data_IF_578115568119
#
_entry.id   IF_578115568119
#
_cell.length_a   1.000
_cell.length_b   1.000
_cell.length_c   1.000
_cell.angle_alpha   90.00
_cell.angle_beta   90.00
_cell.angle_gamma   90.00
#
_symmetry.space_group_name_H-M   'P 1'
#
loop_
_entity.id
_entity.type
_entity.pdbx_description
1 polymer ?
#
# COMPACT_ATOMS: atom_id res chain seq x y z
N UNK A 1 20.06 25.84 -52.31
CA UNK A 1 19.20 24.50 -52.70
C UNK A 1 19.86 23.48 -51.68
N UNK A 2 19.07 22.56 -50.86
CA UNK A 2 17.75 22.27 -50.24
C UNK A 2 17.42 21.27 -49.71
N UNK A 3 16.52 21.71 -48.45
CA UNK A 3 15.98 21.02 -47.61
C UNK A 3 16.67 19.82 -47.06
N UNK A 4 16.78 19.88 -45.70
CA UNK A 4 15.38 19.04 -44.76
C UNK A 4 15.52 18.79 -43.21
N UNK A 5 14.50 20.03 -42.98
CA UNK A 5 13.82 19.90 -41.57
C UNK A 5 13.38 18.59 -41.52
N UNK A 6 13.78 17.51 -40.52
CA UNK A 6 13.24 16.33 -39.98
C UNK A 6 12.58 16.97 -38.55
N UNK A 7 11.72 17.42 -38.45
CA UNK A 7 10.61 17.47 -37.66
C UNK A 7 10.34 15.79 -36.99
N UNK A 8 11.09 15.33 -36.16
CA UNK A 8 10.66 14.22 -35.74
C UNK A 8 9.53 13.91 -34.72
N UNK A 9 8.58 14.26 -34.57
CA UNK A 9 7.82 13.78 -33.15
C UNK A 9 8.06 13.55 -32.49
N UNK A 10 7.89 14.09 -31.26
CA UNK A 10 7.85 14.00 -29.68
C UNK A 10 6.86 12.94 -29.76
N UNK A 11 7.03 11.77 -30.17
CA UNK A 11 5.85 10.63 -29.40
C UNK A 11 5.51 11.04 -28.07
N UNK A 12 4.62 11.61 -27.18
CA UNK A 12 4.15 11.42 -26.19
C UNK A 12 3.36 10.35 -26.27
N UNK A 13 3.78 9.51 -26.18
CA UNK A 13 2.87 8.04 -26.09
C UNK A 13 2.34 8.71 -24.40
N UNK A 14 0.99 9.01 -24.70
CA UNK A 14 0.05 9.50 -23.99
C UNK A 14 0.29 8.38 -22.72
N UNK A 15 0.48 7.86 -22.12
CA UNK A 15 0.47 6.63 -20.94
C UNK A 15 -1.25 6.76 -20.56
N UNK A 16 -2.03 6.70 -21.34
CA UNK A 16 -3.45 6.46 -20.93
C UNK A 16 -3.49 5.59 -20.25
N UNK A 17 -2.72 4.11 -19.69
CA UNK A 17 -2.76 2.79 -19.06
C UNK A 17 -2.38 3.26 -17.77
N UNK A 18 -1.82 4.11 -17.33
CA UNK A 18 -0.72 3.58 -15.65
C UNK A 18 -1.60 4.44 -14.42
N UNK A 19 -2.42 5.17 -14.80
CA UNK A 19 -3.01 5.47 -13.36
C UNK A 19 -4.20 4.52 -13.16
N UNK A 20 -5.11 4.17 -14.24
CA UNK A 20 -6.46 2.73 -13.78
C UNK A 20 -5.60 1.42 -13.10
N UNK A 21 -4.96 1.25 -14.11
CA UNK A 21 -3.99 0.07 -13.46
C UNK A 21 -3.06 0.20 -11.74
N UNK A 22 -2.53 1.44 -11.82
CA UNK A 22 -2.82 1.85 -10.52
C UNK A 22 -3.23 1.63 -9.15
N UNK A 23 -4.45 2.24 -9.46
CA UNK A 23 -5.95 1.44 -8.90
C UNK A 23 -5.98 1.04 -8.58
N UNK A 24 -5.85 -0.31 -9.82
CA UNK A 24 -6.35 -1.50 -9.74
C UNK A 24 -5.65 -2.55 -8.95
N UNK A 25 -3.79 -2.31 -9.00
CA UNK A 25 -2.90 -2.89 -8.30
C UNK A 25 -3.13 -2.26 -6.66
N UNK A 26 -3.56 -1.06 -6.50
CA UNK A 26 -3.97 -1.25 -5.02
C UNK A 26 -4.97 -1.43 -4.61
N UNK A 27 -5.95 -1.96 -5.48
CA UNK A 27 -7.19 -2.59 -4.93
C UNK A 27 -6.63 -4.41 -4.50
N UNK A 28 -5.99 -4.65 -5.35
CA UNK A 28 -4.98 -6.31 -5.05
C UNK A 28 -4.02 -6.04 -4.04
N UNK A 29 -3.52 -5.02 -3.78
CA UNK A 29 -2.66 -4.67 -2.77
C UNK A 29 -3.01 -4.46 -1.46
N UNK A 30 -4.40 -4.00 -1.53
CA UNK A 30 -5.28 -3.85 -0.31
C UNK A 30 -5.96 -5.03 -0.34
N UNK A 31 -6.65 -5.58 -1.15
CA UNK A 31 -7.14 -6.92 -0.56
C UNK A 31 -6.20 -8.17 0.25
N UNK A 32 -5.37 -8.30 -0.42
CA UNK A 32 -4.22 -9.03 -0.11
C UNK A 32 -4.11 -8.64 1.59
N UNK A 33 -3.75 -7.37 1.81
CA UNK A 33 -2.76 -7.27 2.93
C UNK A 33 -4.40 -7.38 3.86
N UNK A 34 -5.21 -6.79 3.96
CA UNK A 34 -6.49 -6.58 4.31
C UNK A 34 -6.67 -8.16 4.82
N UNK A 35 -6.71 -9.22 4.45
CA UNK A 35 -7.02 -10.54 4.42
C UNK A 35 -6.20 -11.13 5.39
N UNK A 36 -5.22 -10.81 4.91
CA UNK A 36 -3.69 -11.13 6.04
C UNK A 36 -4.23 -10.57 7.43
N UNK A 37 -4.12 -8.98 7.39
CA UNK A 37 -4.52 -8.32 8.46
C UNK A 37 -5.94 -8.96 9.37
N UNK A 38 -6.91 -9.03 8.57
CA UNK A 38 -8.27 -9.65 9.37
C UNK A 38 -7.81 -10.63 10.09
N UNK A 39 -6.88 -11.89 9.21
CA UNK A 39 -6.77 -13.01 9.53
C UNK A 39 -5.66 -12.75 11.04
N UNK A 40 -4.93 -12.20 11.23
CA UNK A 40 -4.08 -11.60 12.26
C UNK A 40 -4.89 -11.23 13.57
N UNK A 41 -6.18 -9.99 13.19
CA UNK A 41 -7.01 -9.46 13.94
C UNK A 41 -7.86 -10.59 14.63
N UNK A 42 -8.18 -11.64 14.11
CA UNK A 42 -8.84 -12.48 14.46
C UNK A 42 -8.48 -13.41 15.79
N UNK A 43 -6.80 -13.93 14.94
CA UNK A 43 -5.81 -14.63 16.19
C UNK A 43 -5.40 -13.86 16.80
N UNK A 44 -5.20 -12.42 17.16
CA UNK A 44 -5.33 -11.55 18.33
C UNK A 44 -6.31 -11.40 19.02
N UNK A 45 -7.49 -11.84 18.88
CA UNK A 45 -8.46 -11.51 19.55
C UNK A 45 -8.97 -12.85 20.39
N UNK A 46 -8.33 -14.03 19.92
CA UNK A 46 -8.37 -15.47 20.67
C UNK A 46 -7.19 -15.78 21.29
N UNK A 47 -6.03 -14.97 21.28
CA UNK A 47 -5.13 -14.90 21.71
C UNK A 47 -5.09 -14.03 23.11
N UNK A 48 -6.04 -13.01 23.01
CA UNK A 48 -5.95 -12.48 24.06
C UNK A 48 -7.22 -13.20 25.18
N UNK A 49 -7.82 -13.81 24.42
CA UNK A 49 -8.70 -14.47 25.02
C UNK A 49 -8.61 -15.95 25.90
N UNK A 50 -7.11 -16.69 25.27
CA UNK A 50 -6.50 -17.61 25.54
C UNK A 50 -5.78 -17.41 26.64
N UNK A 51 -4.55 -15.91 26.64
CA UNK A 51 -3.88 -16.10 27.32
C UNK A 51 -3.89 -14.75 28.45
N UNK A 52 -4.41 -14.62 29.61
CA UNK A 52 -4.84 -13.82 30.61
C UNK A 52 -3.62 -12.67 30.90
N UNK A 53 -2.50 -12.97 30.73
CA UNK A 53 -1.54 -11.87 30.69
C UNK A 53 -0.48 -11.57 29.80
N UNK A 54 -1.99 -11.80 28.72
CA UNK A 54 -1.28 -11.03 27.13
C UNK A 54 -1.74 -9.46 26.92
N UNK A 55 -1.06 -8.42 26.89
CA UNK A 55 -1.70 -7.05 26.52
C UNK A 55 -2.05 -7.10 25.27
N UNK A 56 -3.03 -6.04 24.90
CA UNK A 56 -4.13 -6.05 23.21
C UNK A 56 -2.12 -5.28 22.60
N UNK A 57 -1.70 -4.19 23.29
CA UNK A 57 -0.47 -3.82 23.34
C UNK A 57 0.72 -4.46 22.63
N UNK A 58 1.26 -5.19 23.19
CA UNK A 58 2.01 -6.00 23.09
C UNK A 58 1.94 -7.04 22.21
N UNK A 59 0.74 -7.48 21.89
CA UNK A 59 0.81 -8.25 20.68
C UNK A 59 0.40 -7.78 19.49
N UNK A 60 -0.29 -6.36 19.17
CA UNK A 60 -0.04 -5.46 18.04
C UNK A 60 1.74 -5.16 17.97
N UNK A 61 2.38 -4.91 18.80
CA UNK A 61 3.74 -4.41 18.24
C UNK A 61 4.35 -6.18 17.59
N UNK A 62 3.91 -6.98 18.12
CA UNK A 62 4.45 -8.05 17.42
C UNK A 62 3.89 -7.98 15.98
N UNK A 63 2.67 -7.82 15.93
CA UNK A 63 1.70 -8.23 14.80
C UNK A 63 2.27 -7.71 13.45
N UNK A 64 2.92 -5.96 13.92
CA UNK A 64 2.86 -5.12 12.97
C UNK A 64 4.08 -5.27 11.94
N UNK A 65 5.14 -5.56 12.61
CA UNK A 65 6.32 -6.01 11.78
C UNK A 65 6.17 -7.29 10.78
N UNK A 66 5.08 -8.19 11.34
CA UNK A 66 4.77 -9.42 10.54
C UNK A 66 4.22 -8.74 9.09
N UNK A 67 3.09 -7.82 9.70
CA UNK A 67 2.19 -7.67 8.23
C UNK A 67 3.11 -6.48 7.59
N UNK A 68 4.06 -5.80 7.87
CA UNK A 68 4.43 -4.65 7.47
C UNK A 68 5.56 -5.36 6.64
N UNK A 69 6.02 -6.56 7.21
CA UNK A 69 7.18 -7.66 5.86
C UNK A 69 6.51 -8.13 4.99
N UNK A 70 5.61 -8.22 4.86
CA UNK A 70 4.35 -8.90 4.54
C UNK A 70 4.32 -8.45 2.98
N UNK A 71 3.47 -6.57 3.58
CA UNK A 71 2.93 -5.62 2.54
C UNK A 71 4.22 -5.47 2.30
N UNK A 72 5.64 -4.82 2.47
CA UNK A 72 6.77 -5.00 1.30
C UNK A 72 7.02 -5.66 0.62
N UNK A 73 6.80 -7.45 0.84
CA UNK A 73 6.73 -8.33 -0.22
C UNK A 73 5.81 -7.96 -1.25
N UNK A 74 4.36 -8.14 -1.20
CA UNK A 74 3.42 -8.30 -1.96
C UNK A 74 3.29 -7.13 -3.21
N UNK A 75 3.34 -5.66 -2.10
CA UNK A 75 3.70 -4.75 -3.17
C UNK A 75 5.22 -5.00 -4.17
N UNK A 76 6.08 -5.40 -3.98
CA UNK A 76 7.17 -5.58 -4.73
C UNK A 76 6.77 -6.87 -5.91
N UNK A 77 6.29 -7.42 -5.31
CA UNK A 77 5.62 -8.69 -6.66
C UNK A 77 4.01 -8.16 -7.23
N UNK A 78 3.70 -7.19 -6.46
CA UNK A 78 2.55 -6.63 -7.44
C UNK A 78 3.19 -5.55 -8.83
N UNK A 79 3.86 -4.46 -8.41
CA UNK A 79 4.78 -4.11 -9.14
C UNK A 79 5.54 -4.62 -10.31
N UNK A 80 6.01 -5.32 -9.77
CA UNK A 80 7.13 -6.18 -10.91
C UNK A 80 5.89 -7.31 -12.06
N UNK A 81 5.02 -7.82 -11.17
CA UNK A 81 3.85 -8.84 -11.83
C UNK A 81 2.84 -8.19 -13.15
N UNK A 82 2.46 -6.34 -12.60
CA UNK A 82 1.80 -5.72 -13.19
C UNK A 82 2.33 -4.81 -14.05
N UNK A 83 3.95 -4.74 -14.09
CA UNK A 83 4.83 -4.19 -14.85
C UNK A 83 4.85 -2.76 -15.04
N UNK A 84 4.13 -2.05 -14.04
CA UNK A 84 3.61 -0.68 -13.58
C UNK A 84 4.51 0.48 -14.11
N UNK A 85 4.16 0.71 -15.17
CA UNK A 85 4.23 2.04 -15.98
C UNK A 85 3.91 2.93 -15.55
N UNK A 86 4.50 4.38 -15.15
CA UNK A 86 4.72 5.21 -14.71
C UNK A 86 5.54 5.86 -13.19
N UNK A 87 6.02 5.00 -12.82
CA UNK A 87 7.06 5.20 -12.24
C UNK A 87 6.47 5.70 -10.42
N UNK A 88 7.11 6.31 -10.05
CA UNK A 88 6.76 6.76 -8.77
C UNK A 88 5.63 7.24 -8.54
N UNK A 89 4.33 7.73 -9.47
CA UNK A 89 4.07 8.68 -9.37
C UNK A 89 2.52 7.04 -8.97
N UNK A 90 2.61 6.65 -10.06
CA UNK A 90 1.45 4.88 -10.34
C UNK A 90 2.20 4.68 -8.77
N UNK A 91 3.52 4.36 -8.60
CA UNK A 91 3.21 4.04 -6.99
C UNK A 91 2.49 4.67 -6.06
N UNK A 92 2.55 6.05 -5.89
CA UNK A 92 1.90 6.64 -4.79
C UNK A 92 0.33 6.39 -5.04
N UNK A 93 -0.10 6.35 -6.29
CA UNK A 93 -1.47 5.91 -6.54
C UNK A 93 -2.26 4.58 -5.82
N UNK A 94 -0.98 3.97 -5.76
CA UNK A 94 -1.28 2.42 -5.46
C UNK A 94 -1.57 1.97 -4.48
N UNK A 95 -0.63 2.66 -3.45
CA UNK A 95 -0.51 3.25 -1.96
C UNK A 95 -1.71 3.89 -1.38
N UNK A 96 -1.95 5.08 -2.00
CA UNK A 96 -2.85 5.50 -1.37
C UNK A 96 -4.23 5.05 -1.27
N UNK A 97 -4.43 4.58 -2.84
CA UNK A 97 -6.03 3.76 -2.51
C UNK A 97 -5.99 2.96 -2.22
N UNK A 98 -5.27 1.51 -1.97
CA UNK A 98 -4.85 0.38 -1.27
C UNK A 98 -5.54 1.38 0.51
N UNK A 99 -4.10 2.77 0.82
CA UNK A 99 -5.10 3.06 2.15
C UNK A 99 -6.31 3.57 2.05
N UNK A 100 -6.90 4.45 1.27
CA UNK A 100 -7.73 4.73 1.22
C UNK A 100 -9.32 3.50 1.53
N UNK A 101 -9.10 2.67 0.67
CA UNK A 101 -10.01 1.31 1.15
C UNK A 101 -9.68 0.58 2.43
N UNK A 102 -8.76 0.49 2.64
CA UNK A 102 -8.17 0.20 3.93
C UNK A 102 -8.60 0.71 4.89
N UNK A 103 -9.15 2.05 5.42
CA UNK A 103 -9.64 3.15 6.41
C UNK A 103 -10.98 2.99 6.13
N UNK A 104 -11.37 2.73 4.86
CA UNK A 104 -12.89 2.58 4.82
C UNK A 104 -13.10 1.41 5.24
N UNK A 105 -12.28 0.04 4.99
CA UNK A 105 -13.01 -1.51 5.47
C UNK A 105 -12.40 -1.68 7.16
N UNK A 106 -12.04 -0.78 7.51
CA UNK A 106 -11.61 -0.67 8.80
C UNK A 106 -13.17 0.05 9.93
N UNK A 107 -13.19 1.56 8.99
CA UNK A 107 -14.61 1.96 9.88
C UNK A 107 -15.64 1.00 9.50
N UNK A 108 -16.08 0.67 8.16
CA UNK A 108 -17.04 -0.60 7.98
C UNK A 108 -17.28 -1.57 8.92
N UNK A 109 -15.57 -2.45 9.40
CA UNK A 109 -15.60 -3.57 10.33
C UNK A 109 -16.27 -3.24 11.50
N UNK A 110 -15.82 -1.51 12.52
CA UNK A 110 -16.26 -1.10 13.16
C UNK A 110 -17.09 -0.52 13.76
N UNK A 111 -18.02 -0.54 12.43
CA UNK A 111 -19.97 0.09 12.53
C UNK A 111 -20.33 -1.53 12.43
N UNK A 112 -19.90 -1.95 11.54
CA UNK A 112 -20.89 -3.15 10.89
C UNK A 112 -20.78 -4.64 11.74
N UNK A 113 -19.45 -4.67 12.17
CA UNK A 113 -19.10 -5.59 13.06
C UNK A 113 -19.21 -5.66 14.23
N UNK A 114 -18.39 -4.59 15.11
CA UNK A 114 -18.72 -4.25 16.26
C UNK A 114 -20.02 -3.25 17.00
N UNK A 115 -20.38 -3.03 15.76
CA UNK A 115 -21.78 -2.45 16.27
C UNK A 115 -21.95 -0.45 17.05
N UNK A 116 -20.10 -0.27 16.86
CA UNK A 116 -19.94 0.81 16.97
C UNK A 116 -20.32 2.16 15.97
N UNK A 117 -20.97 3.55 16.89
CA UNK A 117 -21.02 4.06 16.08
C UNK A 117 -19.88 4.82 15.28
N UNK A 118 -19.77 6.00 14.28
CA UNK A 118 -18.64 6.09 13.56
C UNK A 118 -17.40 7.28 14.70
N UNK A 119 -18.49 8.11 15.48
CA UNK A 119 -17.93 8.71 16.88
C UNK A 119 -17.10 8.15 17.62
N UNK A 120 -17.69 6.38 17.94
CA UNK A 120 -16.79 5.98 18.65
C UNK A 120 -15.51 5.02 18.11
N UNK A 121 -16.06 4.78 16.70
CA UNK A 121 -14.69 4.56 15.95
C UNK A 121 -13.85 5.37 16.21
N UNK A 122 -13.78 6.74 16.17
CA UNK A 122 -12.65 7.85 15.96
C UNK A 122 -12.39 8.28 17.66
N UNK A 123 -13.10 7.68 18.16
CA UNK A 123 -12.70 7.98 19.84
C UNK A 123 -11.61 6.54 19.99
N UNK A 124 -11.91 5.62 19.26
CA UNK A 124 -10.70 4.25 19.74
C UNK A 124 -9.19 5.10 19.04
N UNK A 125 -8.76 5.89 18.30
CA UNK A 125 -7.24 7.02 18.23
C UNK A 125 -7.30 7.24 19.03
N UNK A 126 -7.95 7.39 20.65
CA UNK A 126 -7.11 7.34 21.52
C UNK A 126 -6.26 6.58 22.35
N UNK A 127 -6.39 5.58 21.66
CA UNK A 127 -5.94 4.62 22.99
C UNK A 127 -4.31 4.37 21.84
N UNK A 128 -3.17 4.18 22.43
CA UNK A 128 -2.13 3.94 21.82
C UNK A 128 -1.89 2.88 21.02
N UNK A 129 -2.40 1.32 21.18
CA UNK A 129 -2.50 0.19 19.93
C UNK A 129 -3.01 1.05 18.75
N UNK A 130 -4.71 1.76 18.41
CA UNK A 130 -5.34 2.26 17.52
C UNK A 130 -4.09 3.14 16.63
N UNK A 131 -3.14 4.17 17.72
CA UNK A 131 -2.42 5.24 16.70
C UNK A 131 -1.01 4.23 16.20
N UNK A 132 -0.83 3.12 16.69
CA UNK A 132 0.51 2.12 16.35
C UNK A 132 0.10 1.45 15.14
N UNK A 133 -1.50 1.12 14.86
CA UNK A 133 -1.94 0.59 14.12
C UNK A 133 -2.49 1.85 12.96
N UNK A 134 -2.57 2.68 13.24
CA UNK A 134 -2.27 3.76 12.12
C UNK A 134 -1.40 4.13 11.41
N UNK A 135 -0.13 3.97 12.58
CA UNK A 135 1.10 4.68 12.20
C UNK A 135 1.46 3.23 10.90
N UNK A 136 1.15 1.55 11.28
CA UNK A 136 1.33 0.79 10.16
C UNK A 136 0.85 1.04 8.94
N UNK A 137 -0.46 1.65 9.32
CA UNK A 137 -0.79 1.40 7.90
C UNK A 137 -0.42 2.88 6.81
N UNK A 138 -0.29 3.94 7.52
CA UNK A 138 0.40 5.09 6.63
C UNK A 138 1.96 4.55 6.50
N UNK A 139 2.91 3.43 7.30
CA UNK A 139 4.10 2.71 6.71
C UNK A 139 4.06 2.15 5.12
N UNK A 140 2.69 1.30 5.19
CA UNK A 140 2.26 0.69 4.92
C UNK A 140 1.66 0.98 2.64
N UNK A 141 1.05 2.44 3.23
CA UNK A 141 0.90 3.03 1.75
C UNK A 141 1.82 3.59 1.36
N UNK A 142 3.41 3.81 1.77
CA UNK A 142 4.69 4.42 1.30
C UNK A 142 5.18 3.61 1.04
N UNK A 143 5.15 2.29 1.41
CA UNK A 143 5.99 0.77 0.92
C UNK A 143 5.65 0.74 -1.03
N UNK A 144 4.75 0.85 -1.71
CA UNK A 144 5.16 0.92 -3.38
C UNK A 144 5.60 2.15 -3.48
N UNK A 145 5.76 3.48 -2.74
CA UNK A 145 6.62 4.40 -3.74
C UNK A 145 8.54 4.16 -3.26
N UNK A 146 8.46 3.72 -2.19
CA UNK A 146 9.48 3.39 -1.33
C UNK A 146 10.04 2.16 -2.75
N UNK A 147 9.88 1.49 -2.62
CA UNK A 147 9.96 0.16 -3.75
C UNK A 147 10.51 0.60 -5.07
N UNK A 148 10.01 1.56 -6.08
CA UNK A 148 9.80 1.85 -7.03
C UNK A 148 11.45 2.87 -7.01
N UNK A 149 11.38 3.45 -6.49
CA UNK A 149 12.57 4.67 -5.87
C UNK A 149 14.04 4.06 -5.09
N UNK A 150 14.01 2.67 -4.59
CA UNK A 150 14.98 2.09 -4.39
C UNK A 150 15.86 0.79 -5.08
N UNK A 151 14.10 0.67 -6.17
CA UNK A 151 14.79 -0.60 -7.12
C UNK A 151 14.64 -0.07 -8.53
N UNK A 152 15.32 1.01 -8.99
CA UNK A 152 15.07 1.75 -10.36
C UNK A 152 16.69 1.48 -11.08
N UNK A 153 15.95 0.50 -11.85
CA UNK A 153 17.57 0.17 -12.63
C UNK A 153 18.37 1.07 -12.87
N UNK A 154 19.63 1.06 -12.56
CA UNK A 154 20.30 2.23 -13.31
C UNK A 154 20.53 2.14 -14.84
N UNK A 155 19.77 3.38 -14.85
CA UNK A 155 19.06 4.22 -16.21
C UNK A 155 20.04 3.71 -17.12
N UNK A 156 20.43 2.54 -18.32
CA UNK A 156 21.13 2.20 -19.17
C UNK A 156 21.61 3.29 -19.98
N UNK A 157 22.70 4.08 -19.44
CA UNK A 157 23.86 4.73 -20.16
C UNK A 157 24.25 4.96 -21.05
N UNK A 158 23.98 3.92 -21.70
CA UNK A 158 24.58 3.10 -22.73
C UNK A 158 23.75 3.36 -24.22
N UNK A 159 23.93 4.56 -24.32
CA UNK A 159 24.68 4.96 -26.01
C UNK A 159 24.14 6.30 -26.82
N UNK A 160 25.25 7.11 -25.91
CA UNK A 160 25.94 8.16 -26.51
C UNK A 160 26.98 8.81 -26.28
N UNK A 161 28.40 7.55 -26.56
CA UNK A 161 29.39 8.05 -26.60
C UNK A 161 30.04 8.45 -28.36
N UNK A 162 30.64 8.89 -28.45
CA UNK A 162 30.95 9.62 -30.55
C UNK A 162 31.07 8.77 -31.35
#
# INVERSE_FOLDING_TARGET
MSRSARVTATSQHTSSGGLPQAAWAGCLYFSAIFALGFGFGVLRTLALEAFPNLTRLGVVLVEIPVILALAWLICGALIARLSLTGGERSASVMGAFALALLLVAEAGLSVGLNGLSLQEHLALYRQPSHVIGLAGQCMFAIFPWLRVRFFSPPARQLQTKP
#
